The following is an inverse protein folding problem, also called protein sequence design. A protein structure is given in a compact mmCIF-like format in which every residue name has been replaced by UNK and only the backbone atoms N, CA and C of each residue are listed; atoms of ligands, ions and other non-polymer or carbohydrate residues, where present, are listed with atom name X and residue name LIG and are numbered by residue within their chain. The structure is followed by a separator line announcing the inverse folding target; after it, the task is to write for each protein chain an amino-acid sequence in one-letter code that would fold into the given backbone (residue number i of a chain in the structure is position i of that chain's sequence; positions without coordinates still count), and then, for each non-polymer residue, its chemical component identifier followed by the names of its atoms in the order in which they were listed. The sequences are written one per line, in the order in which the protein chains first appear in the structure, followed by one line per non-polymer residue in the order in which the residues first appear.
data_IF_702047747631
#
_entry.id   IF_702047747631
#
_cell.length_a   1.000
_cell.length_b   1.000
_cell.length_c   1.000
_cell.angle_alpha   90.00
_cell.angle_beta   90.00
_cell.angle_gamma   90.00
#
_symmetry.space_group_name_H-M   'P 1'
#
loop_
_entity.id
_entity.type
_entity.pdbx_description
1 polymer ?
#
# COMPACT_ATOMS: atom_id res chain seq x y z
N UNK A 1 21.51 28.90 17.77
CA UNK A 1 22.30 29.24 16.92
C UNK A 1 23.68 30.14 17.07
N UNK A 2 22.94 31.69 17.36
CA UNK A 2 24.04 32.68 17.86
C UNK A 2 24.70 32.85 18.87
N UNK A 3 24.03 31.89 20.13
CA UNK A 3 24.40 31.27 21.50
C UNK A 3 25.82 30.61 21.25
N UNK A 4 25.27 29.21 20.51
CA UNK A 4 26.59 28.52 19.77
C UNK A 4 28.05 28.74 18.85
N UNK A 5 27.55 30.03 18.25
CA UNK A 5 28.90 30.11 16.66
C UNK A 5 28.71 29.31 16.23
N UNK A 6 27.41 28.88 15.64
CA UNK A 6 27.14 28.31 14.65
C UNK A 6 26.80 28.86 13.09
N UNK A 7 27.35 28.89 11.96
CA UNK A 7 26.67 29.66 10.77
C UNK A 7 25.03 29.39 10.74
N UNK A 8 24.75 30.33 10.43
CA UNK A 8 23.33 30.58 10.55
C UNK A 8 22.74 31.23 8.73
N UNK A 9 22.00 30.13 8.32
CA UNK A 9 21.28 30.79 7.09
C UNK A 9 19.99 31.04 7.65
N UNK A 10 19.31 31.83 7.07
CA UNK A 10 17.75 32.30 7.26
C UNK A 10 16.99 30.61 6.54
N UNK A 11 16.27 30.46 7.39
CA UNK A 11 15.55 29.32 6.91
C UNK A 11 14.72 29.53 5.74
N UNK A 12 14.55 28.63 4.36
CA UNK A 12 14.16 28.74 3.27
C UNK A 12 12.68 27.64 3.34
N UNK A 13 11.32 28.65 3.87
CA UNK A 13 10.19 27.73 4.38
C UNK A 13 9.24 27.94 2.93
N UNK A 14 9.92 28.56 1.83
CA UNK A 14 8.85 28.46 0.81
C UNK A 14 8.02 26.66 0.73
N UNK A 15 8.79 26.11 0.31
CA UNK A 15 8.24 24.65 0.15
C UNK A 15 7.36 24.20 0.95
N UNK A 16 7.41 24.56 2.44
CA UNK A 16 6.37 24.23 3.25
C UNK A 16 4.92 24.96 3.27
N UNK A 17 5.39 26.48 2.92
CA UNK A 17 4.37 27.59 3.15
C UNK A 17 3.38 26.69 1.42
N UNK A 18 3.67 26.56 0.64
CA UNK A 18 3.28 26.54 -0.29
C UNK A 18 2.38 24.63 -0.15
N UNK A 19 3.00 24.00 0.03
CA UNK A 19 2.24 22.35 1.01
C UNK A 19 1.15 22.54 1.80
N UNK A 20 1.43 23.50 2.62
CA UNK A 20 0.40 24.40 3.66
C UNK A 20 -0.97 24.74 2.83
N UNK A 21 -0.25 25.76 1.79
CA UNK A 21 -1.31 26.59 0.89
C UNK A 21 -2.22 25.59 0.11
N UNK A 22 -1.45 24.39 -0.20
CA UNK A 22 -1.96 23.27 -0.93
C UNK A 22 -3.04 22.90 -0.45
N UNK A 23 -2.50 21.97 1.34
CA UNK A 23 -3.99 21.32 1.84
C UNK A 23 -5.11 22.16 2.13
N UNK A 24 -4.98 23.79 2.51
CA UNK A 24 -5.83 24.85 2.97
C UNK A 24 -7.02 24.36 1.49
N UNK A 25 -6.56 25.06 0.30
CA UNK A 25 -7.03 25.00 -0.60
C UNK A 25 -7.78 23.73 -1.93
N UNK A 26 -7.26 22.45 -1.48
CA UNK A 26 -7.44 21.51 -2.07
C UNK A 26 -9.36 20.71 -1.39
N UNK A 27 -10.48 20.66 -2.67
CA UNK A 27 -11.73 21.32 -1.70
C UNK A 27 -12.13 18.96 -2.54
N UNK A 28 -11.35 18.89 -3.72
CA UNK A 28 -11.65 17.84 -4.49
C UNK A 28 -11.55 16.26 -3.28
N UNK A 29 -12.35 15.64 -2.76
CA UNK A 29 -12.19 14.53 -1.54
C UNK A 29 -12.02 13.32 -2.46
N UNK A 30 -10.92 12.39 -1.78
CA UNK A 30 -10.45 10.80 -2.07
C UNK A 30 -11.13 10.25 -0.87
N UNK A 31 -12.14 9.19 -1.26
CA UNK A 31 -12.27 8.40 0.19
C UNK A 31 -12.02 7.03 0.49
N UNK A 32 -11.00 6.90 1.09
CA UNK A 32 -10.22 5.76 1.81
C UNK A 32 -10.56 5.01 2.76
N UNK A 33 -10.89 3.85 2.94
CA UNK A 33 -11.20 2.88 3.64
C UNK A 33 -9.91 2.04 4.35
N UNK A 34 -9.28 2.46 5.33
CA UNK A 34 -8.35 1.93 6.25
C UNK A 34 -9.17 0.92 7.12
N UNK A 35 -8.60 -0.43 7.31
CA UNK A 35 -9.24 -2.17 7.65
C UNK A 35 -8.27 -2.00 8.67
N UNK A 36 -8.46 -1.93 9.67
CA UNK A 36 -7.05 -1.96 10.42
C UNK A 36 -8.20 -3.07 11.89
N UNK A 37 -6.85 -3.75 12.80
CA UNK A 37 -7.06 -4.08 13.95
C UNK A 37 -7.31 -3.23 15.18
N UNK A 38 -6.86 -2.32 15.04
CA UNK A 38 -6.36 -1.20 16.18
C UNK A 38 -7.31 0.46 15.59
N UNK A 39 -8.16 0.49 15.33
CA UNK A 39 -9.00 1.23 14.91
C UNK A 39 -9.56 2.75 15.88
N UNK A 40 -9.53 2.14 17.09
CA UNK A 40 -9.74 3.00 18.49
C UNK A 40 -8.67 3.42 19.13
N UNK A 41 -7.41 3.41 18.65
CA UNK A 41 -6.18 4.43 18.67
C UNK A 41 -5.81 5.57 17.56
N UNK A 42 -6.18 6.42 16.83
CA UNK A 42 -5.67 6.65 15.86
C UNK A 42 -3.98 6.82 15.99
N UNK A 43 -3.23 6.74 16.57
CA UNK A 43 -2.01 6.98 16.85
C UNK A 43 -1.51 5.17 16.22
N UNK A 44 -2.12 4.39 16.39
CA UNK A 44 -2.26 2.92 15.90
C UNK A 44 -1.29 2.95 14.40
N UNK A 45 -1.70 3.57 13.30
CA UNK A 45 -1.63 3.67 12.33
C UNK A 45 -1.26 5.13 11.77
N UNK A 46 -0.38 5.99 12.66
CA UNK A 46 -0.01 7.40 12.90
C UNK A 46 0.60 7.31 10.86
N UNK A 47 1.77 6.43 10.62
CA UNK A 47 2.73 6.29 9.69
C UNK A 47 1.93 6.14 8.27
N UNK A 48 0.72 4.98 8.69
CA UNK A 48 0.08 5.02 7.51
C UNK A 48 -0.74 5.95 7.13
N UNK A 49 -1.37 6.75 8.16
CA UNK A 49 -2.17 8.10 7.98
C UNK A 49 -1.53 9.04 7.11
N UNK A 50 -0.32 9.36 7.95
CA UNK A 50 0.96 10.21 7.34
C UNK A 50 1.13 10.24 5.85
N UNK A 51 1.34 8.73 5.51
CA UNK A 51 1.75 8.32 4.33
C UNK A 51 0.55 8.52 3.11
N UNK A 52 -0.43 8.32 3.49
CA UNK A 52 -1.86 9.00 3.02
C UNK A 52 -2.38 10.28 2.83
N UNK A 53 -2.02 11.14 3.73
CA UNK A 53 -2.01 12.59 3.61
C UNK A 53 -1.03 12.97 2.85
N UNK A 54 0.65 12.84 2.97
CA UNK A 54 1.54 12.91 2.15
C UNK A 54 0.64 12.47 0.57
N UNK A 55 0.47 11.73 0.28
CA UNK A 55 0.16 11.04 -1.13
C UNK A 55 -1.35 12.00 -1.72
N UNK A 56 -2.34 11.77 -0.63
CA UNK A 56 -3.57 12.85 -1.23
C UNK A 56 -3.03 14.57 -1.42
N UNK A 57 -2.22 15.30 -0.75
CA UNK A 57 -1.81 16.26 -1.04
C UNK A 57 -1.15 16.19 -2.43
N UNK A 58 0.08 15.55 -2.68
CA UNK A 58 0.62 15.43 -3.72
C UNK A 58 -0.15 14.85 -5.00
N UNK A 59 -1.89 14.60 -5.05
CA UNK A 59 -2.27 14.19 -6.14
C UNK A 59 -3.58 15.19 -5.74
N UNK A 60 -3.71 16.71 -5.42
CA UNK A 60 -4.32 17.22 -5.77
C UNK A 60 -6.14 16.84 -4.95
N UNK A 61 -5.55 15.90 -3.79
CA UNK A 61 -7.19 15.60 -3.07
C UNK A 61 -6.85 15.59 -1.89
N UNK A 62 -8.27 16.06 -1.05
CA UNK A 62 -8.49 15.78 -0.01
C UNK A 62 -8.79 14.80 0.49
N UNK A 63 -8.25 14.39 1.45
CA UNK A 63 -8.37 12.58 2.15
C UNK A 63 -9.43 12.99 3.06
N UNK A 64 -10.71 11.89 2.83
CA UNK A 64 -11.75 10.92 3.68
C UNK A 64 -11.34 10.26 3.76
N UNK A 65 -11.30 9.82 5.40
CA UNK A 65 -10.52 8.69 6.27
C UNK A 65 -11.72 7.82 6.74
N UNK A 66 -12.11 7.06 6.04
CA UNK A 66 -13.27 5.86 6.90
C UNK A 66 -12.47 5.15 7.55
N UNK A 67 -12.20 5.09 9.25
CA UNK A 67 -11.85 4.03 9.56
C UNK A 67 -12.83 3.03 10.11
N UNK A 68 -12.38 1.77 9.69
CA UNK A 68 -13.19 0.25 9.96
C UNK A 68 -12.38 -0.90 11.08
N UNK A 69 -13.17 -1.24 11.60
CA UNK A 69 -12.24 -2.45 12.62
C UNK A 69 -12.37 -3.55 11.85
N UNK A 70 -11.69 -4.36 11.29
CA UNK A 70 -11.66 -5.82 10.58
C UNK A 70 -12.43 -6.30 10.81
N UNK A 71 -12.70 -6.74 12.56
CA UNK A 71 -13.78 -7.56 13.16
C UNK A 71 -15.18 -7.08 12.84
N UNK A 72 -15.25 -6.29 12.35
CA UNK A 72 -16.66 -5.11 12.60
C UNK A 72 -17.57 -5.83 11.16
N UNK A 73 -16.43 -6.24 10.07
CA UNK A 73 -16.91 -6.79 8.47
C UNK A 73 -16.98 -8.74 8.78
N UNK A 74 -16.91 -9.32 10.12
CA UNK A 74 -17.20 -10.48 10.12
C UNK A 74 -18.40 -11.07 10.23
N UNK A 75 -18.87 -11.94 10.15
CA UNK A 75 -19.81 -12.98 10.33
C UNK A 75 -20.42 -13.10 11.66
N UNK A 76 -19.13 -13.24 12.53
CA UNK A 76 -19.39 -13.50 14.31
C UNK A 76 -19.92 -11.64 14.66
N UNK A 77 -19.35 -10.78 14.34
CA UNK A 77 -19.81 -9.62 14.58
C UNK A 77 -21.73 -8.93 13.70
N UNK A 78 -22.26 -9.71 13.35
CA UNK A 78 -23.56 -9.82 12.65
C UNK A 78 -24.40 -10.45 13.06
N UNK A 79 -23.88 -10.90 13.98
CA UNK A 79 -24.68 -12.23 14.79
C UNK A 79 -24.85 -11.28 16.72
N UNK A 80 -23.74 -10.80 16.72
CA UNK A 80 -23.59 -10.04 18.36
C UNK A 80 -24.17 -9.01 18.13
N UNK A 81 -23.82 -8.10 17.02
CA UNK A 81 -23.66 -7.00 16.89
C UNK A 81 -24.33 -6.15 15.98
N UNK A 82 -25.32 -6.62 15.08
CA UNK A 82 -25.73 -6.16 13.24
C UNK A 82 -25.69 -4.53 13.26
N UNK A 83 -25.98 -3.82 14.24
CA UNK A 83 -25.71 -2.32 13.51
C UNK A 83 -24.48 -1.78 13.25
N UNK A 84 -23.18 -2.38 14.38
CA UNK A 84 -21.89 -2.40 14.15
C UNK A 84 -21.68 -2.78 12.59
N UNK A 85 -21.71 -4.23 12.48
CA UNK A 85 -21.87 -4.91 11.42
C UNK A 85 -21.89 -4.15 9.96
N UNK A 86 -23.23 -3.71 9.95
CA UNK A 86 -24.02 -2.62 8.80
C UNK A 86 -23.61 -1.28 8.76
N UNK A 87 -22.67 -0.90 10.00
CA UNK A 87 -22.58 0.33 9.51
C UNK A 87 -20.88 -0.04 9.04
N UNK A 88 -20.07 -1.01 9.32
CA UNK A 88 -18.81 -0.91 8.45
C UNK A 88 -19.01 -1.39 7.19
N UNK A 89 -20.10 -2.30 6.84
CA UNK A 89 -20.11 -2.28 5.71
C UNK A 89 -20.64 -1.19 4.68
N UNK A 90 -21.97 -0.13 5.21
CA UNK A 90 -22.07 1.16 4.61
C UNK A 90 -20.90 1.89 4.59
N UNK A 91 -19.51 1.63 5.26
CA UNK A 91 -18.89 3.12 5.12
C UNK A 91 -17.61 1.93 4.20
N UNK A 92 -16.95 0.68 4.07
CA UNK A 92 -16.34 0.51 3.12
C UNK A 92 -16.77 0.36 1.36
N UNK A 93 -18.29 0.37 1.55
CA UNK A 93 -18.95 0.34 -0.15
C UNK A 93 -18.76 1.78 -0.11
N UNK A 94 -18.67 2.73 0.60
CA UNK A 94 -18.41 4.49 0.46
C UNK A 94 -17.11 4.78 -0.09
N UNK A 95 -16.17 3.55 0.01
CA UNK A 95 -14.48 3.86 -0.25
C UNK A 95 -14.68 3.97 -1.59
N UNK A 96 -13.41 4.95 -2.08
CA UNK A 96 -12.93 4.92 -3.25
C UNK A 96 -11.46 3.97 -3.50
N UNK A 97 -11.15 3.93 -2.28
CA UNK A 97 -10.02 2.83 -1.99
C UNK A 97 -9.90 2.37 -0.91
N UNK A 98 -9.57 1.13 -0.51
CA UNK A 98 -9.45 -0.04 0.65
C UNK A 98 -7.84 -0.14 0.91
N UNK A 99 -7.52 0.21 2.07
CA UNK A 99 -5.91 -0.16 2.68
C UNK A 99 -6.00 -0.96 3.84
N UNK A 100 -5.22 -1.85 3.68
CA UNK A 100 -5.01 -2.83 4.90
C UNK A 100 -3.71 -2.85 5.50
N UNK A 101 -3.63 -2.49 6.20
CA UNK A 101 -2.35 -1.90 6.75
C UNK A 101 -1.60 -3.15 7.41
N UNK A 102 -0.35 -3.89 7.87
CA UNK A 102 0.01 -4.26 8.77
C UNK A 102 -0.50 -4.84 10.09
N UNK A 103 0.32 -6.01 11.00
CA UNK A 103 -0.21 -6.13 12.13
C UNK A 103 0.15 -7.58 12.49
N UNK A 104 -0.11 -7.76 13.51
CA UNK A 104 0.55 -9.29 14.18
C UNK A 104 -0.61 -9.71 14.56
N UNK A 105 -0.52 -11.53 14.45
CA UNK A 105 -1.81 -12.38 15.36
C UNK A 105 -3.02 -12.04 14.65
N UNK A 106 -4.14 -13.34 14.99
CA UNK A 106 -5.00 -13.67 14.59
C UNK A 106 -6.01 -12.68 14.49
N UNK A 107 -6.42 -12.17 15.27
CA UNK A 107 -7.47 -11.00 15.67
C UNK A 107 -7.68 -10.12 14.08
N UNK A 108 -9.50 -9.96 13.91
CA UNK A 108 -9.64 -9.52 12.70
C UNK A 108 -9.00 -9.71 11.30
N UNK A 109 -8.00 -10.68 11.54
CA UNK A 109 -7.41 -11.56 10.09
C UNK A 109 -8.69 -11.37 9.12
N UNK A 110 -9.87 -12.49 9.15
CA UNK A 110 -10.88 -12.69 8.71
C UNK A 110 -11.70 -11.69 8.04
N UNK A 111 -11.79 -10.54 8.77
CA UNK A 111 -11.86 -8.99 8.09
C UNK A 111 -11.20 -8.47 7.32
N UNK A 112 -10.17 -8.87 6.99
CA UNK A 112 -9.20 -8.26 6.14
C UNK A 112 -9.14 -9.05 5.04
N UNK A 113 -9.02 -10.03 5.04
CA UNK A 113 -9.51 -10.55 4.10
C UNK A 113 -11.12 -10.48 3.10
N UNK A 114 -11.77 -10.52 4.11
CA UNK A 114 -12.88 -10.01 3.33
C UNK A 114 -13.19 -8.60 2.82
N UNK A 115 -12.11 -7.65 3.42
CA UNK A 115 -12.31 -6.37 3.04
C UNK A 115 -11.50 -6.31 1.39
N UNK A 116 -10.48 -7.42 1.36
CA UNK A 116 -9.89 -7.81 0.07
C UNK A 116 -10.65 -8.46 -0.92
N UNK A 117 -11.52 -9.23 -0.59
CA UNK A 117 -12.30 -10.13 -1.47
C UNK A 117 -13.43 -8.94 -2.00
N UNK A 118 -14.17 -7.89 -1.27
CA UNK A 118 -14.76 -7.00 -1.57
C UNK A 118 -13.76 -6.12 -2.51
N UNK A 119 -13.05 -5.57 -2.47
CA UNK A 119 -12.14 -4.45 -2.79
C UNK A 119 -12.11 -5.57 -4.57
N UNK A 120 -11.62 -7.40 -4.56
CA UNK A 120 -10.85 -7.79 -5.95
C UNK A 120 -12.34 -7.74 -6.90
N UNK A 121 -13.30 -8.20 -5.88
CA UNK A 121 -15.00 -8.64 -7.10
C UNK A 121 -15.18 -7.31 -7.57
N UNK A 122 -15.34 -5.95 -6.77
CA UNK A 122 -16.35 -5.03 -7.09
C UNK A 122 -15.38 -3.80 -7.63
N UNK A 123 -13.51 -4.43 -7.96
CA UNK A 123 -13.04 -3.38 -8.56
C UNK A 123 -12.38 -2.03 -8.15
N UNK A 124 -12.53 -1.94 -6.68
CA UNK A 124 -12.33 -1.00 -5.59
C UNK A 124 -11.08 -1.37 -6.02
N UNK A 125 -9.72 -0.08 -6.03
CA UNK A 125 -8.62 -0.24 -5.44
C UNK A 125 -8.21 -0.75 -4.43
N UNK A 126 -7.14 -1.16 -3.83
CA UNK A 126 -6.34 -1.97 -2.61
C UNK A 126 -5.20 -2.05 -3.09
N UNK A 127 -4.72 -1.49 -1.19
CA UNK A 127 -3.18 -1.36 -0.99
C UNK A 127 -3.22 -2.66 0.13
N UNK A 128 -2.70 -4.05 -0.22
CA UNK A 128 -2.08 -4.15 1.36
C UNK A 128 -0.95 -4.07 1.55
N UNK A 129 -0.74 -3.98 2.95
CA UNK A 129 0.79 -3.76 3.26
C UNK A 129 1.39 -4.69 4.27
N UNK A 130 2.34 -5.72 4.59
CA UNK A 130 2.98 -6.79 5.08
C UNK A 130 1.56 -7.99 5.33
N UNK A 131 1.05 -8.12 6.60
CA UNK A 131 -0.19 -8.37 6.97
C UNK A 131 -1.78 -8.55 6.00
N UNK A 132 -1.26 -6.99 5.50
CA UNK A 132 -2.64 -7.16 4.48
C UNK A 132 -1.88 -7.66 3.07
N UNK A 133 -1.17 -7.88 2.39
CA UNK A 133 -0.70 -8.55 1.42
C UNK A 133 -1.10 -10.18 1.94
N UNK A 134 -0.46 -10.63 3.19
CA UNK A 134 -0.56 -11.90 3.70
C UNK A 134 -2.41 -12.32 3.29
N UNK A 135 -3.06 -11.32 3.76
CA UNK A 135 -4.99 -11.75 3.72
C UNK A 135 -5.19 -11.80 2.43
N UNK A 136 -4.89 -10.68 1.31
CA UNK A 136 -4.95 -10.86 -0.17
C UNK A 136 -4.50 -11.51 -1.02
N UNK A 137 -3.18 -12.74 -0.30
CA UNK A 137 -2.83 -13.64 -0.83
C UNK A 137 -3.69 -14.86 -0.71
N UNK A 138 -4.51 -14.86 0.99
CA UNK A 138 -5.18 -16.21 1.26
C UNK A 138 -6.48 -16.16 0.54
N UNK A 139 -6.87 -14.65 0.89
CA UNK A 139 -8.08 -14.99 -0.13
C UNK A 139 -8.34 -15.10 -1.56
N UNK A 140 -7.63 -14.76 -2.36
CA UNK A 140 -6.93 -15.00 -3.55
C UNK A 140 -7.04 -16.96 -3.48
N UNK A 141 -6.33 -17.72 -2.80
CA UNK A 141 -6.22 -18.50 -2.69
C UNK A 141 -7.42 -19.68 -2.23
N UNK A 142 -7.92 -18.95 -1.58
CA UNK A 142 -9.74 -19.45 -1.16
C UNK A 142 -10.91 -19.42 -1.90
N UNK A 143 -10.85 -17.90 -2.44
CA UNK A 143 -11.83 -17.50 -3.62
C UNK A 143 -11.94 -18.09 -5.49
N UNK A 144 -10.18 -17.79 -5.90
CA UNK A 144 -9.87 -17.58 -6.94
C UNK A 144 -9.29 -19.45 -7.20
N UNK A 145 -8.56 -19.72 -6.39
CA UNK A 145 -7.86 -21.69 -6.52
C UNK A 145 -9.02 -22.46 -6.12
N UNK A 146 -9.74 -22.30 -5.18
CA UNK A 146 -11.13 -22.46 -4.18
C UNK A 146 -10.37 -23.59 -3.37
N UNK A 147 -9.71 -22.74 -2.97
CA UNK A 147 -8.52 -23.65 -1.46
C UNK A 147 -9.11 -22.78 -0.55
N UNK A 148 -10.53 -23.46 0.30
CA UNK A 148 -11.18 -22.80 0.82
C UNK A 148 -10.02 -23.45 2.26
N UNK A 149 -9.54 -24.30 3.06
CA UNK A 149 -9.30 -23.96 4.37
C UNK A 149 -7.83 -23.40 3.96
N UNK A 150 -7.18 -22.51 2.59
CA UNK A 150 -6.09 -21.76 2.86
C UNK A 150 -5.93 -20.57 4.08
N UNK A 151 -4.82 -20.72 4.13
CA UNK A 151 -4.56 -19.84 5.28
C UNK A 151 -3.07 -19.45 5.82
N UNK A 152 -2.83 -18.56 6.74
CA UNK A 152 -1.54 -18.42 7.59
C UNK A 152 -0.84 -19.44 8.29
N UNK A 153 0.12 -19.85 8.72
CA UNK A 153 0.50 -20.87 9.29
C UNK A 153 0.58 -20.51 10.62
N UNK A 154 0.90 -18.77 10.96
CA UNK A 154 0.46 -18.19 11.79
C UNK A 154 -0.55 -18.57 12.55
N UNK A 155 -2.15 -18.73 12.04
CA UNK A 155 -3.12 -18.63 12.44
C UNK A 155 -3.88 -19.61 12.44
N UNK A 156 -3.79 -20.81 11.43
CA UNK A 156 -3.93 -21.99 11.57
C UNK A 156 -2.65 -22.59 10.86
N UNK A 157 -2.31 -23.22 12.05
CA UNK A 157 -0.71 -23.92 11.92
C UNK A 157 -1.23 -25.28 11.32
N UNK A 158 -2.34 -26.31 11.16
CA UNK A 158 -2.61 -27.30 10.78
C UNK A 158 -3.44 -27.00 9.20
N UNK A 159 -3.62 -25.81 8.61
CA UNK A 159 -3.72 -25.51 7.38
C UNK A 159 -2.96 -26.83 6.39
N UNK A 160 -4.26 -27.58 5.51
CA UNK A 160 -3.64 -28.30 4.42
C UNK A 160 -3.21 -27.32 3.05
N UNK A 161 -3.71 -26.16 3.14
CA UNK A 161 -2.91 -25.20 2.09
C UNK A 161 -2.75 -23.92 2.51
N UNK A 162 -0.96 -24.29 3.22
CA UNK A 162 -0.63 -22.88 3.90
C UNK A 162 0.02 -21.93 2.15
N UNK A 163 -0.91 -20.82 2.43
CA UNK A 163 -0.75 -19.56 1.73
C UNK A 163 0.43 -18.56 2.38
N UNK A 164 0.88 -18.96 3.47
CA UNK A 164 1.42 -17.73 4.09
C UNK A 164 2.26 -18.86 5.11
N UNK A 165 3.58 -18.55 5.25
CA UNK A 165 4.52 -19.96 5.97
C UNK A 165 5.43 -18.83 6.86
N UNK A 166 5.67 -19.47 7.83
CA UNK A 166 6.91 -19.26 8.47
C UNK A 166 8.35 -18.98 8.12
N UNK A 167 8.92 -17.94 7.95
CA UNK A 167 10.10 -18.08 7.14
C UNK A 167 10.99 -19.01 7.28
N UNK A 168 11.59 -19.51 6.39
CA UNK A 168 12.58 -20.83 6.96
C UNK A 168 13.71 -21.44 7.97
N UNK A 169 14.40 -19.61 7.62
CA UNK A 169 15.78 -19.33 8.23
C UNK A 169 15.38 -19.10 10.00
N UNK A 170 13.84 -18.34 10.32
CA UNK A 170 13.50 -18.67 11.42
C UNK A 170 14.04 -19.37 12.29
N UNK A 171 13.36 -19.18 13.81
CA UNK A 171 13.44 -20.11 14.80
C UNK A 171 11.61 -19.52 15.63
N UNK A 172 11.22 -20.63 15.56
CA UNK A 172 9.62 -21.11 16.58
C UNK A 172 9.98 -21.23 18.12
N UNK A 173 11.38 -21.51 18.44
CA UNK A 173 11.83 -21.84 19.72
C UNK A 173 12.44 -20.75 20.53
N UNK A 174 13.14 -19.77 19.71
CA UNK A 174 13.99 -18.52 20.00
C UNK A 174 13.03 -17.14 19.17
N UNK A 175 12.31 -16.66 19.71
CA UNK A 175 11.84 -15.10 18.77
C UNK A 175 12.93 -14.02 18.38
N UNK A 176 13.42 -14.12 19.06
CA UNK A 176 14.95 -13.04 19.25
C UNK A 176 15.37 -13.39 17.92
N UNK A 177 15.39 -12.40 17.02
CA UNK A 177 16.56 -12.25 15.62
C UNK A 177 15.84 -12.97 14.92
N UNK A 178 14.65 -13.57 14.49
CA UNK A 178 14.05 -14.08 13.70
C UNK A 178 13.58 -13.18 12.43
N UNK A 179 12.71 -12.25 13.02
CA UNK A 179 12.18 -11.46 12.21
C UNK A 179 13.03 -11.11 11.19
N UNK A 180 12.40 -10.62 10.00
CA UNK A 180 13.30 -9.90 8.14
C UNK A 180 12.81 -8.17 8.86
N UNK A 181 13.89 -8.00 9.05
CA UNK A 181 14.12 -6.05 9.56
C UNK A 181 14.51 -5.48 8.89
N UNK A 182 14.83 -4.14 8.71
CA UNK A 182 15.17 -3.23 8.08
C UNK A 182 15.26 -2.95 7.06
N UNK A 183 16.00 -2.46 6.60
CA UNK A 183 15.87 -2.02 4.81
C UNK A 183 16.37 -3.42 4.23
N UNK A 184 15.55 -3.70 3.41
CA UNK A 184 15.97 -5.02 1.93
C UNK A 184 15.78 -4.68 0.73
N UNK A 185 16.25 -5.33 0.02
CA UNK A 185 16.29 -4.92 -1.42
C UNK A 185 14.56 -5.58 -2.04
N UNK A 186 14.29 -5.20 -3.26
CA UNK A 186 13.21 -5.56 -3.90
C UNK A 186 13.15 -5.26 -4.84
N UNK A 187 13.72 -6.44 -6.21
CA UNK A 187 13.96 -6.25 -7.18
C UNK A 187 12.73 -6.67 -7.79
N UNK A 188 12.45 -5.75 -9.47
CA UNK A 188 11.32 -5.91 -9.95
C UNK A 188 11.57 -6.67 -10.71
N UNK A 189 10.57 -7.87 -11.29
CA UNK A 189 10.35 -8.86 -12.60
C UNK A 189 10.01 -8.17 -13.50
N UNK A 190 9.04 -7.60 -13.87
CA UNK A 190 9.22 -6.52 -15.05
C UNK A 190 9.06 -5.36 -14.81
N UNK A 191 9.42 -4.43 -16.31
CA UNK A 191 9.17 -3.02 -15.65
C UNK A 191 7.56 -2.51 -16.13
N UNK A 192 6.62 -3.39 -16.63
CA UNK A 192 6.00 -3.14 -17.42
C UNK A 192 4.63 -3.10 -16.16
N UNK A 193 4.74 -3.87 -15.09
CA UNK A 193 3.59 -3.67 -13.83
C UNK A 193 3.65 -2.01 -13.07
N UNK A 194 2.41 -2.07 -12.70
CA UNK A 194 2.04 -1.24 -11.53
C UNK A 194 3.22 -0.52 -10.65
N UNK A 195 3.50 -1.68 -9.92
CA UNK A 195 4.40 -1.45 -8.97
C UNK A 195 5.83 -0.65 -9.45
N UNK A 196 6.25 -0.90 -10.86
CA UNK A 196 7.65 -0.68 -11.22
C UNK A 196 7.39 0.88 -12.28
N UNK A 197 6.29 0.88 -12.65
CA UNK A 197 5.94 2.48 -13.00
C UNK A 197 5.81 3.13 -12.20
N UNK A 198 5.07 2.92 -11.03
CA UNK A 198 4.82 3.41 -9.81
C UNK A 198 5.96 4.83 -9.69
N UNK A 199 7.43 3.45 -9.27
CA UNK A 199 8.83 3.89 -8.35
C UNK A 199 9.66 4.55 -10.24
N UNK A 200 8.76 4.62 -11.51
CA UNK A 200 9.76 5.25 -12.54
C UNK A 200 10.50 3.96 -13.12
N UNK A 201 10.10 3.26 -13.24
CA UNK A 201 10.49 2.19 -13.87
C UNK A 201 12.50 1.73 -13.26
N UNK A 202 12.73 2.27 -12.46
CA UNK A 202 14.03 1.64 -11.71
C UNK A 202 14.12 -0.43 -11.57
N UNK A 203 15.14 -0.58 -11.35
CA UNK A 203 15.21 -2.08 -11.39
C UNK A 203 15.05 -2.61 -9.66
N UNK A 204 15.37 -1.44 -8.92
CA UNK A 204 15.05 -2.02 -7.97
C UNK A 204 14.33 -1.34 -6.70
N UNK A 205 14.28 -1.58 -5.52
CA UNK A 205 14.03 -0.66 -4.64
C UNK A 205 14.53 -1.08 -3.29
N UNK A 206 14.57 -0.28 -2.22
CA UNK A 206 15.24 -0.51 -0.96
C UNK A 206 13.94 -0.23 0.08
N UNK A 207 13.55 -0.99 0.64
CA UNK A 207 12.20 -1.04 1.56
C UNK A 207 12.45 -1.54 2.46
N UNK A 208 11.62 -0.83 4.16
CA UNK A 208 11.34 -1.18 5.05
C UNK A 208 10.16 -2.67 5.60
N UNK A 209 11.27 -3.70 5.84
CA UNK A 209 10.91 -5.01 6.60
C UNK A 209 10.57 -4.56 7.95
N UNK A 210 9.33 -5.70 8.73
CA UNK A 210 8.73 -6.03 9.72
C UNK A 210 8.67 -7.35 9.41
N UNK A 211 8.70 -8.63 9.78
CA UNK A 211 7.53 -9.99 9.04
C UNK A 211 8.52 -11.06 9.55
N UNK A 212 7.93 -11.81 10.10
CA UNK A 212 8.35 -13.56 10.16
C UNK A 212 7.48 -14.43 9.46
N UNK A 213 6.47 -14.03 8.99
CA UNK A 213 5.87 -14.98 7.97
C UNK A 213 6.14 -14.17 6.65
N UNK A 214 5.82 -15.18 5.52
CA UNK A 214 6.01 -14.70 4.21
C UNK A 214 5.00 -15.64 2.94
N UNK A 215 5.04 -15.35 2.23
CA UNK A 215 4.05 -16.13 0.97
C UNK A 215 4.77 -17.08 0.72
N UNK A 216 4.04 -18.67 0.98
CA UNK A 216 4.67 -20.17 0.67
C UNK A 216 5.29 -19.93 -1.02
N UNK A 217 6.52 -20.24 -1.33
CA UNK A 217 6.87 -20.23 -2.34
C UNK A 217 6.03 -21.47 -3.28
N UNK A 218 6.09 -22.65 -2.36
CA UNK A 218 5.11 -24.24 -3.47
C UNK A 218 3.94 -23.82 -3.80
N UNK A 219 3.08 -22.32 -3.37
CA UNK A 219 1.66 -21.88 -3.91
C UNK A 219 2.42 -21.02 -4.96
N UNK A 220 3.13 -20.38 -5.08
CA UNK A 220 3.35 -19.13 -6.15
C UNK A 220 2.91 -19.47 -7.38
N UNK A 221 3.15 -20.78 -7.99
CA UNK A 221 2.90 -20.87 -9.50
C UNK A 221 1.59 -21.04 -9.93
N UNK A 222 0.81 -21.41 -8.52
CA UNK A 222 -0.57 -21.79 -9.32
C UNK A 222 -1.30 -20.65 -8.71
N UNK A 223 -1.05 -19.42 -8.17
CA UNK A 223 -1.51 -18.09 -7.62
C UNK A 223 -1.18 -17.47 -8.94
N UNK A 224 0.43 -17.56 -9.30
CA UNK A 224 0.75 -16.75 -10.39
C UNK A 224 -0.04 -16.86 -11.90
N UNK A 225 -0.40 -18.39 -11.93
CA UNK A 225 -1.07 -19.03 -13.37
C UNK A 225 -2.41 -18.42 -13.22
N UNK A 226 -2.99 -18.03 -12.12
CA UNK A 226 -4.46 -17.48 -11.62
C UNK A 226 -4.17 -16.21 -11.96
N UNK A 227 -3.30 -15.07 -12.34
CA UNK A 227 -3.05 -13.88 -12.56
C UNK A 227 -2.87 -13.36 -11.18
N UNK A 228 -2.92 -13.83 -9.94
CA UNK A 228 -2.12 -13.09 -8.98
C UNK A 228 -0.57 -13.21 -8.98
N UNK A 229 -0.10 -12.02 -9.54
CA UNK A 229 1.49 -12.07 -10.58
C UNK A 229 2.55 -11.32 -9.29
N UNK A 230 3.52 -12.43 -8.73
CA UNK A 230 4.52 -12.01 -7.67
C UNK A 230 5.47 -10.75 -8.65
N UNK A 231 5.33 -9.67 -8.90
CA UNK A 231 5.94 -8.44 -9.75
C UNK A 231 7.25 -7.89 -9.03
N UNK A 232 7.56 -8.41 -7.81
CA UNK A 232 8.53 -8.10 -7.00
C UNK A 232 9.26 -9.28 -5.80
N UNK A 233 10.36 -9.66 -6.18
CA UNK A 233 11.05 -10.30 -5.16
C UNK A 233 12.43 -9.92 -4.55
N UNK A 234 12.88 -10.77 -3.25
CA UNK A 234 14.03 -10.21 -2.95
C UNK A 234 15.37 -10.46 -3.39
N UNK A 235 16.28 -10.16 -3.41
CA UNK A 235 17.72 -10.64 -3.79
C UNK A 235 18.44 -11.63 -4.00
N UNK A 236 17.34 -12.86 -3.60
CA UNK A 236 18.10 -14.44 -3.35
C UNK A 236 16.87 -14.76 -4.55
N UNK A 237 15.63 -14.01 -5.29
CA UNK A 237 14.46 -14.49 -5.77
C UNK A 237 13.69 -15.39 -5.34
N UNK A 238 13.83 -15.95 -4.00
CA UNK A 238 13.35 -16.54 -3.36
C UNK A 238 11.84 -16.48 -2.68
N UNK A 239 12.26 -14.85 -1.83
CA UNK A 239 10.60 -14.33 -1.38
C UNK A 239 9.94 -13.39 -2.23
N UNK A 240 8.60 -13.61 -1.89
CA UNK A 240 7.54 -12.54 -2.68
C UNK A 240 7.40 -11.16 -2.07
N UNK A 241 7.83 -10.43 -2.48
CA UNK A 241 7.67 -9.04 -1.79
C UNK A 241 6.53 -8.08 -2.04
N UNK A 242 6.24 -8.04 -3.19
CA UNK A 242 5.41 -7.51 -4.31
C UNK A 242 4.27 -8.36 -5.00
N UNK A 243 2.76 -8.03 -4.86
CA UNK A 243 2.15 -9.22 -6.09
C UNK A 243 0.91 -7.99 -6.28
N UNK A 244 0.05 -8.60 -7.41
CA UNK A 244 -0.67 -7.28 -8.02
C UNK A 244 -1.24 -8.37 -8.94
N UNK A 245 -2.76 -8.30 -8.95
CA UNK A 245 -3.75 -8.82 -9.78
C UNK A 245 -4.07 -8.20 -10.85
N UNK A 246 -3.85 -9.34 -11.99
CA UNK A 246 -4.06 -9.18 -13.68
C UNK A 246 -5.88 -8.50 -13.67
N UNK A 247 -5.57 -7.44 -14.89
CA UNK A 247 -7.07 -7.16 -14.48
C UNK A 247 -7.93 -6.20 -14.14
N UNK A 248 -7.30 -6.06 -12.62
CA UNK A 248 -7.61 -5.09 -11.87
C UNK A 248 -6.82 -4.12 -12.08
N UNK A 249 -7.73 -2.69 -11.35
CA UNK A 249 -7.21 -1.24 -11.61
C UNK A 249 -6.49 -1.25 -10.86
N UNK A 250 -6.01 -1.58 -9.84
CA UNK A 250 -5.00 -1.03 -8.38
C UNK A 250 -5.33 -2.21 -7.57
N UNK A 251 -4.88 -3.27 -8.00
CA UNK A 251 -4.82 -4.55 -6.17
C UNK A 251 -3.58 -5.06 -6.29
N UNK A 252 -2.94 -4.51 -5.28
CA UNK A 252 -1.68 -4.23 -4.95
C UNK A 252 -0.93 -4.79 -3.01
N UNK A 253 -0.26 -5.60 -3.43
CA UNK A 253 0.33 -6.04 -2.18
C UNK A 253 1.63 -5.67 -1.77
N UNK A 254 2.00 -5.65 -0.85
CA UNK A 254 3.64 -5.32 -0.17
C UNK A 254 4.07 -6.53 0.64
N UNK A 255 5.08 -6.65 1.05
CA UNK A 255 5.50 -7.74 2.45
C UNK A 255 6.53 -6.86 2.89
N UNK A 256 6.96 -5.41 2.30
CA UNK A 256 7.45 -4.14 3.38
C UNK A 256 6.27 -3.07 3.62
N UNK A 257 6.92 -1.87 4.25
CA UNK A 257 6.54 -0.99 5.07
C UNK A 257 6.86 0.35 4.63
N UNK A 258 6.00 0.56 3.10
CA UNK A 258 6.29 1.42 2.69
C UNK A 258 5.75 3.20 2.92
N UNK A 259 4.95 3.09 4.05
CA UNK A 259 5.03 4.06 5.11
C UNK A 259 6.30 4.96 5.51
N UNK A 260 6.96 3.77 5.79
CA UNK A 260 7.97 4.40 6.54
C UNK A 260 8.75 5.30 5.87
N UNK A 261 9.22 5.13 4.49
CA UNK A 261 9.96 6.00 3.65
C UNK A 261 8.92 7.39 3.14
N UNK A 262 7.64 7.66 3.54
CA UNK A 262 7.21 8.14 2.73
C UNK A 262 6.98 9.79 3.52
N UNK A 263 7.28 11.01 2.66
CA UNK A 263 8.00 11.81 3.59
C UNK A 263 7.16 13.40 3.11
N UNK A 264 6.46 14.40 3.62
CA UNK A 264 6.28 15.55 3.09
C UNK A 264 7.08 16.19 1.45
N UNK A 265 6.00 16.03 0.08
CA UNK A 265 6.95 16.44 -1.16
C UNK A 265 7.54 15.37 -1.93
N UNK A 266 8.07 14.02 -0.95
CA UNK A 266 8.03 12.39 -1.20
C UNK A 266 7.45 11.47 -0.78
N UNK A 267 5.93 11.74 -0.87
CA UNK A 267 5.14 10.74 -0.71
C UNK A 267 5.41 9.32 -1.18
N UNK A 268 5.16 8.02 -0.34
CA UNK A 268 5.58 6.83 -1.15
C UNK A 268 4.93 6.27 -2.63
N UNK A 269 5.54 5.68 -3.24
CA UNK A 269 4.84 5.35 -4.49
C UNK A 269 3.72 4.74 -4.20
N UNK A 270 3.55 3.90 -3.53
CA UNK A 270 2.44 2.72 -2.82
C UNK A 270 1.09 3.70 -2.72
N UNK A 271 1.44 4.43 -1.45
CA UNK A 271 0.10 5.17 -1.29
C UNK A 271 -0.22 6.06 -2.37
N UNK A 272 0.84 6.90 -3.13
CA UNK A 272 0.04 7.32 -4.25
C UNK A 272 -0.25 5.96 -5.40
N UNK A 273 -0.06 5.40 -5.65
CA UNK A 273 -0.75 4.70 -6.38
C UNK A 273 -2.31 4.15 -6.21
N UNK A 274 -2.47 4.36 -4.79
CA UNK A 274 -3.75 4.39 -4.57
C UNK A 274 -4.54 5.09 -4.29
N UNK A 275 -4.28 6.59 -4.10
CA UNK A 275 -4.91 7.47 -3.83
C UNK A 275 -5.05 7.88 -5.57
N UNK A 276 -4.42 7.55 -6.32
CA UNK A 276 -4.94 8.09 -7.96
C UNK A 276 -5.31 6.98 -8.21
N UNK A 277 -5.23 5.82 -8.34
CA UNK A 277 -6.20 4.98 -8.58
C UNK A 277 -7.64 5.33 -8.04
N UNK A 278 -7.77 5.41 -7.02
CA UNK A 278 -9.53 5.91 -6.40
C UNK A 278 -9.55 7.13 -6.99
N UNK A 279 -8.90 8.03 -7.47
CA UNK A 279 -9.51 9.28 -8.10
C UNK A 279 -9.58 9.25 -9.38
N UNK A 280 -9.54 8.10 -9.77
CA UNK A 280 -8.94 7.76 -11.58
C UNK A 280 -7.84 8.57 -12.47
N UNK A 281 -6.91 8.63 -11.80
CA UNK A 281 -5.59 9.25 -12.57
C UNK A 281 -4.84 8.57 -12.34
N UNK A 282 -4.60 6.93 -12.38
CA UNK A 282 -3.63 6.52 -12.41
C UNK A 282 -3.18 6.07 -13.52
N UNK A 283 -3.95 6.16 -14.70
CA UNK A 283 -3.25 5.42 -15.98
C UNK A 283 -2.76 6.96 -16.53
N UNK A 284 -3.05 7.94 -16.62
CA UNK A 284 -1.92 9.22 -17.19
C UNK A 284 -0.75 9.14 -16.29
N UNK A 285 -1.19 8.83 -14.97
CA UNK A 285 0.42 9.38 -14.03
C UNK A 285 1.39 7.96 -14.32
N UNK A 286 1.28 7.01 -14.60
CA UNK A 286 1.97 5.28 -14.66
C UNK A 286 2.03 5.48 -16.36
N UNK A 287 1.59 6.25 -17.12
CA UNK A 287 2.04 6.91 -18.82
C UNK A 287 3.44 6.64 -18.66
N UNK A 288 4.07 6.30 -20.22
CA UNK A 288 5.59 6.38 -19.86
C UNK A 288 5.91 7.63 -20.49
N UNK A 289 5.40 8.65 -20.94
CA UNK A 289 5.04 9.74 -21.09
C UNK A 289 5.65 10.50 -19.82
N UNK A 290 4.34 10.31 -18.81
CA UNK A 290 4.82 11.01 -17.46
C UNK A 290 5.70 10.46 -16.71
N UNK A 291 6.66 8.80 -16.96
CA UNK A 291 7.80 8.37 -16.78
C UNK A 291 8.52 9.38 -16.94
N UNK A 292 9.17 9.53 -18.56
CA UNK A 292 9.74 10.24 -19.14
C UNK A 292 10.08 11.44 -18.45
N UNK A 293 8.87 12.45 -18.36
CA UNK A 293 9.11 13.71 -17.49
C UNK A 293 9.42 13.54 -16.34
N UNK A 294 9.06 12.41 -15.16
CA UNK A 294 9.50 12.47 -13.79
C UNK A 294 11.44 12.27 -13.82
N UNK A 295 11.66 11.32 -15.13
CA UNK A 295 13.02 11.29 -14.96
C UNK A 295 13.96 11.86 -15.23
N UNK A 296 13.18 13.21 -16.16
CA UNK A 296 14.04 14.15 -16.62
C UNK A 296 14.44 15.29 -15.26
N UNK A 297 16.16 15.89 -15.60
CA UNK A 297 16.76 16.52 -14.72
C UNK A 297 15.59 17.54 -13.87
N UNK A 298 15.23 18.26 -15.10
CA UNK A 298 13.92 19.62 -15.07
C UNK A 298 12.98 19.35 -13.97
N UNK A 299 12.42 18.04 -14.12
CA UNK A 299 11.57 17.12 -13.09
C UNK A 299 11.96 17.25 -11.78
N UNK A 300 13.42 16.51 -11.06
CA UNK A 300 13.97 16.69 -10.35
C UNK A 300 14.70 18.17 -9.32
N UNK A 301 15.08 19.05 -10.07
CA UNK A 301 15.41 19.78 -10.00
C UNK A 301 14.07 20.96 -9.26
N UNK A 302 13.00 21.07 -9.96
CA UNK A 302 12.24 22.11 -10.06
C UNK A 302 10.20 21.24 -8.84
N UNK A 303 10.17 19.99 -9.28
CA UNK A 303 8.74 19.64 -9.17
C UNK A 303 8.51 18.86 -7.93
N UNK A 304 9.61 18.02 -7.13
CA UNK A 304 9.59 17.38 -6.13
C UNK A 304 8.97 18.11 -5.15
N UNK A 305 8.70 19.30 -5.36
CA UNK A 305 8.52 21.13 -4.54
C UNK A 305 7.50 21.13 -4.73
N UNK A 306 6.86 21.96 -5.84
CA UNK A 306 5.99 22.94 -6.30
C UNK A 306 4.60 22.41 -7.41
N UNK A 307 4.77 21.62 -7.89
CA UNK A 307 3.64 21.20 -8.99
C UNK A 307 3.63 19.41 -8.96
N UNK A 308 1.82 19.49 -9.28
CA UNK A 308 1.75 17.78 -9.16
C UNK A 308 2.60 17.53 -10.79
N UNK A 309 2.68 16.23 -10.46
CA UNK A 309 3.33 15.42 -12.06
C UNK A 309 2.13 15.72 -13.20
N UNK A 310 1.00 15.14 -12.64
CA UNK A 310 0.12 15.53 -14.13
C UNK A 310 -0.39 17.04 -13.93
N UNK A 311 -0.09 18.01 -13.52
CA UNK A 311 -0.09 19.32 -13.70
C UNK A 311 0.80 19.53 -14.89
N UNK A 312 2.52 19.28 -14.52
CA UNK A 312 3.70 19.10 -15.46
C UNK A 312 3.39 18.91 -16.76
N UNK A 313 2.58 17.84 -17.04
CA UNK A 313 2.12 16.72 -18.31
C UNK A 313 1.15 17.87 -19.10
N UNK A 314 0.18 18.00 -18.45
CA UNK A 314 -1.31 19.28 -18.57
C UNK A 314 -0.56 19.99 -19.54
N UNK A 315 0.09 20.93 -18.93
CA UNK A 315 0.78 22.31 -19.21
C UNK A 315 1.82 22.03 -20.22
N UNK A 316 2.77 21.06 -20.88
CA UNK A 316 3.13 20.81 -21.68
C UNK A 316 2.13 20.19 -23.02
N UNK A 317 1.08 19.76 -22.56
CA UNK A 317 -0.03 19.42 -23.83
C UNK A 317 -0.52 20.39 -24.32
N UNK A 318 -0.66 21.73 -23.52
CA UNK A 318 -1.62 22.90 -23.94
C UNK A 318 0.03 23.72 -24.68
N UNK A 319 1.05 23.34 -24.62
CA UNK A 319 1.87 24.61 -24.91
C UNK A 319 2.44 23.77 -26.70
N UNK A 320 1.83 22.45 -27.08
CA UNK A 320 2.37 21.80 -28.05
C UNK A 320 1.13 21.76 -28.49
N UNK A 321 -0.40 22.40 -28.91
CA UNK A 321 -0.99 22.90 -29.24
C UNK A 321 -0.71 24.65 -29.84
#
# INVERSE_FOLDING_TARGET
MKQLQIPYQAPDLERWAYRATKWDNVTTPVTIALVGKYTGLGDSYLSVTKALLHSSIACDRKLDLLWIEASDLEEETKQEDAEKYEAAWASIKKAQGVLVPGGFGGRGTEGKMIAAKFARENKVPYLGICLGMQCMVIEYARHVLNLADAHSTEMEPETKNPAVIFMPEGSKTHMGGTMRLGSRRTIFQTQECISSRLYGKVPHVDERHRHRYEVNPDMVPQLDAAGCKFVGKDDTQTRMEICEVDGHPFMVGCQYHPEYKSRPGKPSPRFMGLILAASGQLPEYISDEAIAVRQSEAYADHSSVLTSPLKVLRNKQTTNK
#
